data_IF_128496848410
#
_entry.id   IF_128496848410
#
_cell.length_a   1.000
_cell.length_b   1.000
_cell.length_c   1.000
_cell.angle_alpha   90.00
_cell.angle_beta   90.00
_cell.angle_gamma   90.00
#
_symmetry.space_group_name_H-M   'P 1'
#
loop_
_entity.id
_entity.type
_entity.pdbx_description
1 polymer ?
2 non-polymer ?
#
# COMPACT_ATOMS: atom_id res chain seq x y z
N UNK A 20 1.29 -23.38 17.30
CA UNK A 20 2.23 -22.39 17.78
C UNK A 20 2.02 -21.05 17.10
N UNK A 21 2.07 -19.97 17.89
CA UNK A 21 1.85 -18.63 17.33
C UNK A 21 3.03 -18.14 16.51
N UNK A 22 4.20 -18.76 16.66
CA UNK A 22 5.38 -18.30 15.91
C UNK A 22 5.24 -18.60 14.43
N UNK A 23 4.70 -19.77 14.09
CA UNK A 23 4.56 -20.14 12.68
C UNK A 23 3.60 -19.21 11.95
N UNK A 24 2.50 -18.84 12.59
CA UNK A 24 1.57 -17.91 11.96
C UNK A 24 2.09 -16.47 12.01
N UNK A 25 2.87 -16.13 13.05
CA UNK A 25 3.46 -14.79 13.11
C UNK A 25 4.46 -14.58 11.99
N UNK A 26 5.21 -15.63 11.64
CA UNK A 26 6.13 -15.53 10.50
C UNK A 26 5.34 -15.37 9.20
N UNK A 27 4.21 -16.08 9.08
CA UNK A 27 3.40 -15.98 7.88
C UNK A 27 2.77 -14.60 7.74
N UNK A 28 2.31 -14.02 8.85
CA UNK A 28 1.75 -12.68 8.81
C UNK A 28 2.84 -11.66 8.50
N UNK A 29 4.07 -11.92 8.96
CA UNK A 29 5.19 -11.04 8.64
C UNK A 29 5.45 -11.02 7.14
N UNK A 30 5.49 -12.20 6.52
CA UNK A 30 5.65 -12.26 5.07
C UNK A 30 4.39 -11.79 4.35
N UNK A 31 3.24 -11.84 5.02
CA UNK A 31 2.02 -11.29 4.42
C UNK A 31 2.13 -9.77 4.28
N UNK A 32 2.72 -9.11 5.27
CA UNK A 32 2.99 -7.68 5.14
C UNK A 32 3.96 -7.42 3.99
N UNK A 33 4.96 -8.29 3.81
CA UNK A 33 5.89 -8.13 2.70
C UNK A 33 5.18 -8.25 1.37
N UNK A 34 4.30 -9.25 1.24
CA UNK A 34 3.54 -9.40 0.00
C UNK A 34 2.61 -8.21 -0.23
N UNK A 35 2.05 -7.65 0.85
CA UNK A 35 1.19 -6.49 0.71
C UNK A 35 1.99 -5.24 0.36
N UNK A 36 3.16 -5.07 0.97
CA UNK A 36 4.00 -3.91 0.68
C UNK A 36 4.69 -4.00 -0.66
N UNK A 37 4.73 -5.19 -1.28
CA UNK A 37 5.32 -5.33 -2.60
C UNK A 37 4.53 -4.59 -3.68
N UNK A 38 3.27 -4.25 -3.41
CA UNK A 38 2.48 -3.49 -4.37
C UNK A 38 3.03 -2.09 -4.59
N UNK A 39 3.80 -1.56 -3.64
CA UNK A 39 4.43 -0.25 -3.78
C UNK A 39 5.83 -0.35 -4.36
N UNK A 40 6.58 -1.39 -4.01
CA UNK A 40 7.95 -1.53 -4.51
C UNK A 40 7.94 -2.00 -5.97
N UNK A 41 7.08 -2.96 -6.30
CA UNK A 41 7.04 -3.47 -7.67
C UNK A 41 6.44 -2.45 -8.63
N UNK A 42 5.52 -1.61 -8.15
CA UNK A 42 4.90 -0.57 -8.97
C UNK A 42 5.60 0.77 -8.85
N UNK A 43 6.85 0.77 -8.41
CA UNK A 43 7.59 2.03 -8.29
C UNK A 43 7.85 2.62 -9.66
N UNK A 44 7.83 3.96 -9.74
CA UNK A 44 8.01 4.67 -11.00
C UNK A 44 9.35 5.40 -10.96
N UNK A 45 10.41 4.83 -11.51
CA UNK A 45 11.71 5.51 -11.53
C UNK A 45 11.72 6.62 -12.57
N UNK A 46 12.86 7.32 -12.62
CA UNK A 46 13.04 8.38 -13.60
C UNK A 46 13.06 7.80 -15.01
N UNK A 47 12.12 8.25 -15.84
CA UNK A 47 11.97 7.74 -17.20
C UNK A 47 11.84 8.90 -18.18
N UNK A 48 12.11 8.59 -19.45
CA UNK A 48 12.00 9.58 -20.51
C UNK A 48 11.74 8.84 -21.82
N UNK A 49 11.29 9.60 -22.82
CA UNK A 49 10.97 9.03 -24.11
C UNK A 49 12.24 8.66 -24.88
N UNK A 50 12.08 7.77 -25.85
CA UNK A 50 13.19 7.37 -26.71
C UNK A 50 13.56 8.51 -27.64
N UNK A 51 14.85 8.85 -27.69
CA UNK A 51 15.34 9.94 -28.52
C UNK A 51 16.60 9.48 -29.25
N UNK A 52 16.73 9.78 -30.54
CA UNK A 52 17.96 9.40 -31.26
C UNK A 52 19.19 10.16 -30.81
N UNK A 53 19.02 11.30 -30.12
CA UNK A 53 20.16 12.05 -29.63
C UNK A 53 20.74 11.49 -28.34
N UNK A 54 20.06 10.52 -27.72
CA UNK A 54 20.51 9.97 -26.44
C UNK A 54 20.61 8.45 -26.48
N UNK A 55 19.78 7.80 -27.29
CA UNK A 55 19.70 6.34 -27.31
C UNK A 55 20.35 5.71 -28.53
N UNK A 56 20.62 6.47 -29.59
CA UNK A 56 21.26 5.92 -30.78
C UNK A 56 22.77 5.83 -30.55
N UNK A 57 23.51 5.58 -31.63
CA UNK A 57 24.97 5.46 -31.53
C UNK A 57 25.58 6.79 -31.12
N UNK A 58 26.76 6.70 -30.49
CA UNK A 58 27.43 7.90 -30.02
C UNK A 58 27.92 8.77 -31.17
N UNK A 59 28.25 8.16 -32.31
CA UNK A 59 28.71 8.90 -33.47
C UNK A 59 27.53 9.65 -34.10
N UNK A 60 27.50 10.97 -33.91
CA UNK A 60 26.43 11.81 -34.44
C UNK A 60 27.04 12.97 -35.21
N UNK A 61 26.24 13.53 -36.12
CA UNK A 61 26.67 14.64 -36.94
C UNK A 61 26.60 15.95 -36.16
N UNK A 67 28.77 14.73 -27.09
CA UNK A 67 29.20 15.61 -26.02
C UNK A 67 28.02 16.37 -25.43
N UNK A 68 28.12 16.72 -24.14
CA UNK A 68 27.09 17.44 -23.40
C UNK A 68 25.75 16.72 -23.50
N UNK A 69 25.59 15.58 -22.82
CA UNK A 69 24.30 14.86 -22.92
C UNK A 69 23.14 15.62 -22.32
N UNK A 70 23.38 16.48 -21.33
CA UNK A 70 22.31 17.27 -20.74
C UNK A 70 21.72 18.24 -21.76
N UNK A 71 22.58 18.85 -22.58
CA UNK A 71 22.10 19.77 -23.61
C UNK A 71 21.24 19.05 -24.64
N UNK A 72 21.65 17.85 -25.05
CA UNK A 72 20.84 17.08 -26.00
C UNK A 72 19.52 16.66 -25.37
N UNK A 73 19.54 16.28 -24.09
CA UNK A 73 18.31 15.92 -23.39
C UNK A 73 17.37 17.11 -23.31
N UNK A 74 17.92 18.32 -23.10
CA UNK A 74 17.09 19.51 -23.01
C UNK A 74 16.51 19.89 -24.36
N UNK A 75 17.32 19.83 -25.42
CA UNK A 75 16.84 20.22 -26.75
C UNK A 75 15.96 19.15 -27.38
N UNK A 76 15.99 17.91 -26.87
CA UNK A 76 15.17 16.84 -27.43
C UNK A 76 13.85 16.65 -26.69
N UNK A 77 13.75 17.10 -25.43
CA UNK A 77 12.54 16.92 -24.65
C UNK A 77 12.11 18.26 -24.07
N UNK A 78 10.85 18.66 -24.24
CA UNK A 78 10.41 19.94 -23.66
C UNK A 78 10.31 19.83 -22.15
N UNK A 79 10.53 20.93 -21.43
CA UNK A 79 10.44 20.88 -19.97
C UNK A 79 9.01 20.64 -19.50
N UNK A 80 8.89 20.02 -18.34
CA UNK A 80 7.59 19.73 -17.76
C UNK A 80 7.48 20.18 -16.32
N UNK A 81 6.88 19.35 -15.48
CA UNK A 81 6.70 19.73 -14.08
C UNK A 81 8.03 19.78 -13.33
N UNK A 82 8.10 20.72 -12.39
CA UNK A 82 9.28 20.92 -11.55
C UNK A 82 10.52 21.17 -12.40
N UNK A 83 10.34 21.92 -13.49
CA UNK A 83 11.43 22.29 -14.41
C UNK A 83 12.19 21.08 -14.94
N UNK A 84 11.56 19.92 -14.98
CA UNK A 84 12.17 18.69 -15.46
C UNK A 84 11.73 18.40 -16.88
N UNK A 85 12.52 17.65 -17.65
CA UNK A 85 12.07 17.23 -18.98
C UNK A 85 10.83 16.36 -18.89
N UNK A 86 9.88 16.60 -19.78
CA UNK A 86 8.61 15.88 -19.74
C UNK A 86 8.81 14.41 -20.01
N UNK A 87 7.87 13.59 -19.51
CA UNK A 87 7.97 12.15 -19.63
C UNK A 87 6.97 11.54 -20.61
N UNK A 88 6.09 12.36 -21.19
CA UNK A 88 5.09 11.85 -22.13
C UNK A 88 5.01 12.70 -23.39
N UNK A 89 5.98 13.59 -23.61
CA UNK A 89 6.00 14.44 -24.80
C UNK A 89 7.42 14.56 -25.31
N UNK A 90 7.57 14.59 -26.63
CA UNK A 90 8.87 14.70 -27.26
C UNK A 90 8.77 15.65 -28.46
N UNK A 91 9.84 16.41 -28.68
CA UNK A 91 9.90 17.31 -29.82
C UNK A 91 9.99 16.53 -31.12
N UNK A 92 9.17 16.90 -32.10
CA UNK A 92 9.24 16.24 -33.40
C UNK A 92 10.52 16.57 -34.14
N UNK A 93 11.10 17.73 -33.85
CA UNK A 93 12.35 18.18 -34.45
C UNK A 93 13.27 18.70 -33.36
N UNK A 94 14.60 18.65 -33.57
CA UNK A 94 15.52 19.15 -32.56
C UNK A 94 15.36 20.65 -32.32
N UNK A 95 14.91 21.01 -31.11
CA UNK A 95 14.67 22.41 -30.77
C UNK A 95 15.98 23.01 -30.26
N UNK A 96 16.71 23.65 -31.18
CA UNK A 96 17.97 24.28 -30.84
C UNK A 96 17.80 25.55 -30.00
N UNK A 97 16.56 25.93 -29.69
CA UNK A 97 16.34 27.13 -28.89
C UNK A 97 16.85 26.96 -27.47
N UNK A 98 16.88 25.74 -26.95
CA UNK A 98 17.39 25.46 -25.62
C UNK A 98 18.90 25.29 -25.58
N UNK A 99 19.58 25.47 -26.72
CA UNK A 99 21.03 25.35 -26.79
C UNK A 99 21.73 26.69 -26.89
N UNK A 100 21.22 27.59 -27.71
CA UNK A 100 21.83 28.92 -27.86
C UNK A 100 21.65 29.71 -26.58
N UNK A 101 22.73 30.19 -25.96
CA UNK A 101 22.59 30.94 -24.70
C UNK A 101 21.86 32.26 -24.86
N UNK A 102 21.91 32.86 -26.05
CA UNK A 102 21.24 34.14 -26.29
C UNK A 102 19.80 33.98 -26.75
N UNK A 103 19.35 32.76 -27.00
CA UNK A 103 17.97 32.54 -27.43
C UNK A 103 17.01 32.70 -26.25
N UNK A 104 15.77 33.07 -26.57
CA UNK A 104 14.73 33.26 -25.56
C UNK A 104 14.19 31.90 -25.16
N UNK A 105 14.53 31.47 -23.94
CA UNK A 105 14.09 30.17 -23.45
C UNK A 105 12.60 30.16 -23.19
N UNK A 106 12.02 28.96 -23.23
CA UNK A 106 10.59 28.74 -22.96
C UNK A 106 9.71 29.58 -23.89
N UNK A 107 9.90 29.38 -25.19
CA UNK A 107 9.12 30.06 -26.20
C UNK A 107 8.69 29.18 -27.36
N UNK A 108 8.91 27.87 -27.28
CA UNK A 108 8.53 26.98 -28.37
C UNK A 108 7.02 26.80 -28.44
N UNK A 109 6.56 26.23 -29.55
CA UNK A 109 5.14 26.01 -29.77
C UNK A 109 4.74 24.60 -29.36
N UNK A 110 3.44 24.44 -29.09
CA UNK A 110 2.93 23.13 -28.69
C UNK A 110 2.84 22.18 -29.87
N UNK A 111 2.68 22.71 -31.09
CA UNK A 111 2.57 21.85 -32.26
C UNK A 111 3.87 21.13 -32.59
N UNK A 112 5.00 21.60 -32.06
CA UNK A 112 6.29 20.98 -32.31
C UNK A 112 6.53 19.73 -31.47
N UNK A 113 5.52 19.24 -30.77
CA UNK A 113 5.64 18.06 -29.92
C UNK A 113 4.81 16.91 -30.48
N UNK A 114 5.28 15.70 -30.24
CA UNK A 114 4.62 14.49 -30.69
C UNK A 114 4.32 13.59 -29.50
N UNK A 115 3.21 12.83 -29.54
CA UNK A 115 2.79 12.01 -28.40
C UNK A 115 3.58 10.71 -28.23
N UNK A 116 4.93 10.85 -28.20
CA UNK A 116 5.84 9.74 -27.91
C UNK A 116 5.63 8.58 -28.88
N UNK A 117 5.88 8.85 -30.17
CA UNK A 117 5.69 7.83 -31.20
C UNK A 117 6.74 6.74 -31.14
N UNK A 118 7.87 6.99 -30.49
CA UNK A 118 8.98 6.03 -30.44
C UNK A 118 9.11 5.33 -29.09
N UNK A 119 8.06 5.40 -28.26
CA UNK A 119 8.10 4.72 -26.98
C UNK A 119 8.81 5.54 -25.91
N UNK A 120 9.26 4.83 -24.88
CA UNK A 120 9.94 5.46 -23.75
C UNK A 120 11.15 4.64 -23.36
N UNK A 121 11.95 5.20 -22.45
CA UNK A 121 13.12 4.51 -21.89
C UNK A 121 13.14 4.77 -20.39
N UNK A 122 13.84 3.91 -19.67
CA UNK A 122 13.86 3.96 -18.21
C UNK A 122 15.29 3.95 -17.71
N UNK A 123 15.55 4.75 -16.67
CA UNK A 123 16.87 4.82 -16.05
C UNK A 123 16.90 3.89 -14.84
N UNK A 124 17.93 3.04 -14.79
CA UNK A 124 18.06 2.05 -13.71
C UNK A 124 18.86 2.65 -12.54
N UNK A 125 18.34 3.77 -12.02
CA UNK A 125 19.00 4.45 -10.91
C UNK A 125 18.64 3.81 -9.57
N UNK A 126 17.35 3.79 -9.25
CA UNK A 126 16.89 3.27 -7.97
C UNK A 126 16.38 1.85 -8.14
N UNK A 127 15.80 1.56 -9.30
CA UNK A 127 15.26 0.24 -9.59
C UNK A 127 15.68 -0.18 -10.98
N UNK A 128 16.05 -1.45 -11.12
CA UNK A 128 16.50 -1.99 -12.40
C UNK A 128 15.40 -2.68 -13.19
N UNK A 129 14.32 -3.09 -12.54
CA UNK A 129 13.22 -3.77 -13.23
C UNK A 129 11.97 -3.67 -12.38
N UNK A 130 10.93 -3.04 -12.93
CA UNK A 130 9.65 -2.90 -12.26
C UNK A 130 8.53 -3.15 -13.26
N UNK A 131 7.30 -3.23 -12.75
CA UNK A 131 6.15 -3.43 -13.63
C UNK A 131 5.85 -2.17 -14.43
N UNK A 132 6.36 -1.02 -14.01
CA UNK A 132 6.16 0.21 -14.77
C UNK A 132 7.01 0.20 -16.03
N UNK A 133 8.26 -0.26 -15.92
CA UNK A 133 9.15 -0.30 -17.07
C UNK A 133 8.83 -1.45 -18.01
N UNK A 134 8.13 -2.47 -17.52
CA UNK A 134 7.83 -3.63 -18.37
C UNK A 134 6.65 -3.35 -19.30
N UNK A 135 5.52 -2.91 -18.74
CA UNK A 135 4.32 -2.66 -19.52
C UNK A 135 4.12 -1.18 -19.86
N UNK A 136 5.15 -0.37 -19.69
CA UNK A 136 5.13 1.05 -20.06
C UNK A 136 4.00 1.79 -19.33
N UNK A 137 4.12 1.84 -18.01
CA UNK A 137 3.16 2.56 -17.17
C UNK A 137 3.56 4.02 -16.99
N UNK A 138 3.76 4.72 -18.11
CA UNK A 138 4.14 6.12 -18.10
C UNK A 138 2.95 6.97 -17.67
N UNK A 139 3.20 8.26 -17.41
CA UNK A 139 2.12 9.15 -16.96
C UNK A 139 1.04 9.31 -18.03
N UNK A 140 1.36 8.99 -19.29
CA UNK A 140 0.34 9.01 -20.33
C UNK A 140 -0.75 7.97 -20.05
N UNK A 141 -0.40 6.85 -19.44
CA UNK A 141 -1.33 5.81 -19.02
C UNK A 141 -1.06 5.40 -17.58
N UNK A 142 -0.88 6.38 -16.71
CA UNK A 142 -0.50 6.12 -15.32
C UNK A 142 -1.62 5.49 -14.51
N UNK A 143 -2.84 5.43 -15.03
CA UNK A 143 -3.96 4.87 -14.29
C UNK A 143 -3.84 3.36 -14.11
N UNK A 144 -2.89 2.70 -14.80
CA UNK A 144 -2.77 1.26 -14.69
C UNK A 144 -2.29 0.84 -13.31
N UNK A 145 -1.42 1.62 -12.67
CA UNK A 145 -0.95 1.24 -11.33
C UNK A 145 -2.05 1.37 -10.29
N UNK A 146 -2.81 2.46 -10.20
CA UNK A 146 -3.95 2.47 -9.27
C UNK A 146 -5.01 1.44 -9.61
N UNK A 147 -5.19 1.13 -10.90
CA UNK A 147 -6.14 0.08 -11.27
C UNK A 147 -5.68 -1.28 -10.77
N UNK A 148 -4.38 -1.58 -10.89
CA UNK A 148 -3.86 -2.84 -10.36
C UNK A 148 -3.95 -2.89 -8.84
N UNK A 149 -3.68 -1.76 -8.17
CA UNK A 149 -3.83 -1.71 -6.72
C UNK A 149 -5.28 -1.94 -6.30
N UNK A 150 -6.22 -1.35 -7.04
CA UNK A 150 -7.64 -1.56 -6.73
C UNK A 150 -8.06 -2.99 -7.02
N UNK A 151 -7.50 -3.62 -8.04
CA UNK A 151 -7.81 -5.02 -8.32
C UNK A 151 -7.28 -5.91 -7.19
N UNK A 152 -6.07 -5.63 -6.72
CA UNK A 152 -5.53 -6.38 -5.59
C UNK A 152 -6.38 -6.20 -4.34
N UNK A 153 -6.81 -4.97 -4.06
CA UNK A 153 -7.64 -4.73 -2.89
C UNK A 153 -9.02 -5.34 -3.04
N UNK A 154 -9.55 -5.43 -4.26
CA UNK A 154 -10.83 -6.09 -4.48
C UNK A 154 -10.69 -7.59 -4.29
N UNK A 155 -9.55 -8.16 -4.69
CA UNK A 155 -9.28 -9.55 -4.40
C UNK A 155 -9.15 -9.82 -2.91
N UNK A 156 -8.58 -8.86 -2.18
CA UNK A 156 -8.55 -8.96 -0.72
C UNK A 156 -9.96 -8.91 -0.16
N UNK A 157 -10.81 -8.03 -0.71
CA UNK A 157 -12.17 -7.87 -0.21
C UNK A 157 -12.98 -9.14 -0.44
N UNK A 158 -13.07 -9.59 -1.69
CA UNK A 158 -13.86 -10.79 -2.00
C UNK A 158 -13.22 -12.04 -1.43
N UNK A 159 -11.94 -11.99 -1.06
CA UNK A 159 -11.30 -13.17 -0.47
C UNK A 159 -11.82 -13.50 0.91
N UNK A 160 -12.11 -12.46 1.70
CA UNK A 160 -12.61 -12.69 3.06
C UNK A 160 -14.05 -13.18 3.06
N UNK A 161 -14.87 -12.70 2.12
CA UNK A 161 -16.27 -13.09 2.09
C UNK A 161 -16.44 -14.53 1.57
N UNK A 162 -15.67 -14.90 0.54
CA UNK A 162 -15.81 -16.22 -0.03
C UNK A 162 -15.19 -17.30 0.85
N UNK A 163 -14.12 -16.98 1.57
CA UNK A 163 -13.46 -17.96 2.42
C UNK A 163 -14.23 -18.24 3.71
N UNK A 164 -15.29 -17.47 4.00
CA UNK A 164 -16.10 -17.72 5.16
C UNK A 164 -16.77 -19.08 5.14
N UNK A 165 -17.69 -19.27 4.19
CA UNK A 165 -18.30 -20.61 4.04
C UNK A 165 -17.30 -21.68 3.68
N UNK A 166 -16.22 -21.34 2.99
CA UNK A 166 -15.20 -22.33 2.65
C UNK A 166 -14.52 -22.86 3.91
N UNK A 167 -14.16 -21.96 4.83
CA UNK A 167 -13.56 -22.39 6.09
C UNK A 167 -14.59 -23.03 7.01
N UNK A 168 -15.86 -22.66 6.86
CA UNK A 168 -16.91 -23.24 7.70
C UNK A 168 -17.23 -24.67 7.28
N UNK A 169 -17.11 -24.98 5.98
CA UNK A 169 -17.45 -26.30 5.47
C UNK A 169 -16.24 -27.21 5.41
N UNK A 170 -15.12 -26.74 4.84
CA UNK A 170 -13.94 -27.56 4.63
C UNK A 170 -12.99 -27.56 5.81
N UNK A 171 -13.14 -26.65 6.76
CA UNK A 171 -12.22 -26.56 7.88
C UNK A 171 -11.21 -25.45 7.70
N UNK A 172 -10.78 -24.83 8.81
CA UNK A 172 -9.89 -23.68 8.70
C UNK A 172 -8.48 -24.10 8.32
N UNK A 173 -8.02 -25.26 8.79
CA UNK A 173 -6.64 -25.67 8.52
C UNK A 173 -6.45 -26.09 7.08
N UNK A 174 -7.40 -26.85 6.53
CA UNK A 174 -7.28 -27.29 5.14
C UNK A 174 -7.29 -26.11 4.18
N UNK A 175 -8.23 -25.17 4.37
CA UNK A 175 -8.27 -24.00 3.51
C UNK A 175 -7.10 -23.07 3.79
N UNK A 176 -6.52 -23.09 4.99
CA UNK A 176 -5.31 -22.31 5.24
C UNK A 176 -4.14 -22.86 4.45
N UNK A 177 -3.98 -24.19 4.44
CA UNK A 177 -2.93 -24.80 3.64
C UNK A 177 -3.16 -24.57 2.15
N UNK A 178 -4.42 -24.63 1.71
CA UNK A 178 -4.73 -24.37 0.31
C UNK A 178 -4.43 -22.92 -0.05
N UNK A 179 -4.69 -21.98 0.86
CA UNK A 179 -4.38 -20.59 0.61
C UNK A 179 -2.87 -20.35 0.58
N UNK A 180 -2.12 -21.08 1.41
CA UNK A 180 -0.66 -21.00 1.34
C UNK A 180 -0.15 -21.50 0.00
N UNK A 181 -0.70 -22.64 -0.46
CA UNK A 181 -0.32 -23.17 -1.78
C UNK A 181 -0.66 -22.18 -2.88
N UNK A 182 -1.85 -21.56 -2.82
CA UNK A 182 -2.24 -20.59 -3.83
C UNK A 182 -1.34 -19.36 -3.78
N UNK A 183 -0.96 -18.92 -2.59
CA UNK A 183 -0.03 -17.81 -2.45
C UNK A 183 1.29 -18.12 -3.13
N UNK A 184 1.85 -19.31 -2.86
CA UNK A 184 3.10 -19.71 -3.47
C UNK A 184 2.98 -19.77 -4.99
N UNK A 185 1.87 -20.34 -5.48
CA UNK A 185 1.68 -20.50 -6.92
C UNK A 185 1.57 -19.15 -7.61
N UNK A 186 0.74 -18.26 -7.06
CA UNK A 186 0.55 -16.95 -7.68
C UNK A 186 1.76 -16.04 -7.50
N UNK A 187 2.60 -16.30 -6.49
CA UNK A 187 3.84 -15.54 -6.38
C UNK A 187 4.88 -16.01 -7.38
N UNK A 188 4.99 -17.32 -7.58
CA UNK A 188 5.89 -17.84 -8.60
C UNK A 188 5.38 -17.59 -10.02
N UNK A 189 4.08 -17.30 -10.16
CA UNK A 189 3.52 -17.07 -11.48
C UNK A 189 3.50 -15.58 -11.84
N UNK A 190 3.31 -14.72 -10.84
CA UNK A 190 3.28 -13.28 -11.12
C UNK A 190 4.62 -12.77 -11.62
N UNK A 191 5.71 -13.38 -11.16
CA UNK A 191 7.04 -12.99 -11.64
C UNK A 191 7.27 -13.38 -13.10
N UNK A 192 6.45 -14.30 -13.63
CA UNK A 192 6.57 -14.75 -15.01
C UNK A 192 5.36 -14.33 -15.86
N UNK A 193 4.63 -13.31 -15.42
CA UNK A 193 3.46 -12.86 -16.17
C UNK A 193 3.88 -12.15 -17.44
N UNK A 194 3.47 -12.61 -18.61
CA UNK A 194 3.89 -11.96 -19.86
C UNK A 194 3.00 -10.79 -20.26
N UNK A 195 1.78 -10.76 -19.73
CA UNK A 195 0.80 -9.74 -20.07
C UNK A 195 0.29 -9.05 -18.82
N UNK A 196 -0.41 -7.94 -19.03
CA UNK A 196 -0.97 -7.15 -17.93
C UNK A 196 -2.24 -7.78 -17.36
N UNK A 197 -3.20 -8.24 -18.18
CA UNK A 197 -4.36 -8.93 -17.59
C UNK A 197 -4.00 -10.21 -16.86
N UNK A 198 -3.00 -10.95 -17.36
CA UNK A 198 -2.57 -12.16 -16.67
C UNK A 198 -1.97 -11.81 -15.31
N UNK A 199 -1.15 -10.76 -15.26
CA UNK A 199 -0.59 -10.30 -13.99
C UNK A 199 -1.68 -9.84 -13.04
N UNK A 200 -2.71 -9.17 -13.58
CA UNK A 200 -3.82 -8.72 -12.74
C UNK A 200 -4.59 -9.90 -12.16
N UNK A 201 -4.82 -10.93 -12.97
CA UNK A 201 -5.51 -12.11 -12.47
C UNK A 201 -4.67 -12.84 -11.43
N UNK A 202 -3.35 -12.92 -11.66
CA UNK A 202 -2.47 -13.54 -10.68
C UNK A 202 -2.49 -12.78 -9.35
N UNK A 203 -2.44 -11.45 -9.41
CA UNK A 203 -2.53 -10.65 -8.20
C UNK A 203 -3.89 -10.79 -7.52
N UNK A 204 -4.95 -10.93 -8.31
CA UNK A 204 -6.28 -11.14 -7.74
C UNK A 204 -6.34 -12.45 -6.96
N UNK A 205 -5.83 -13.53 -7.54
CA UNK A 205 -5.83 -14.81 -6.85
C UNK A 205 -4.91 -14.78 -5.62
N UNK A 206 -3.76 -14.10 -5.74
CA UNK A 206 -2.86 -13.95 -4.60
C UNK A 206 -3.54 -13.19 -3.47
N UNK A 207 -4.30 -12.15 -3.81
CA UNK A 207 -5.01 -11.39 -2.78
C UNK A 207 -6.14 -12.22 -2.17
N UNK A 208 -6.80 -13.06 -2.98
CA UNK A 208 -7.78 -13.99 -2.44
C UNK A 208 -7.16 -14.90 -1.39
N UNK A 209 -6.01 -15.49 -1.72
CA UNK A 209 -5.34 -16.38 -0.78
C UNK A 209 -4.86 -15.62 0.45
N UNK A 210 -4.39 -14.38 0.27
CA UNK A 210 -3.95 -13.56 1.39
C UNK A 210 -5.10 -13.28 2.34
N UNK A 211 -6.27 -12.93 1.78
CA UNK A 211 -7.44 -12.67 2.60
C UNK A 211 -7.88 -13.94 3.33
N UNK A 212 -7.80 -15.09 2.67
CA UNK A 212 -8.12 -16.34 3.34
C UNK A 212 -7.20 -16.61 4.52
N UNK A 213 -5.89 -16.43 4.31
CA UNK A 213 -4.92 -16.62 5.38
C UNK A 213 -5.20 -15.65 6.52
N UNK A 214 -5.53 -14.40 6.20
CA UNK A 214 -5.79 -13.40 7.23
C UNK A 214 -7.02 -13.77 8.04
N UNK A 215 -8.10 -14.18 7.37
CA UNK A 215 -9.32 -14.57 8.07
C UNK A 215 -9.08 -15.78 8.95
N UNK A 216 -8.30 -16.75 8.47
CA UNK A 216 -8.02 -17.93 9.28
C UNK A 216 -7.17 -17.57 10.50
N UNK A 217 -6.16 -16.72 10.32
CA UNK A 217 -5.35 -16.29 11.45
C UNK A 217 -6.20 -15.53 12.47
N UNK A 218 -7.11 -14.68 12.00
CA UNK A 218 -7.96 -13.95 12.91
C UNK A 218 -8.92 -14.84 13.67
N UNK A 219 -9.53 -15.81 13.00
CA UNK A 219 -10.45 -16.72 13.66
C UNK A 219 -9.74 -17.75 14.52
N UNK A 220 -8.44 -17.96 14.33
CA UNK A 220 -7.70 -18.89 15.18
C UNK A 220 -7.09 -18.21 16.40
N UNK A 221 -6.61 -16.97 16.24
CA UNK A 221 -5.99 -16.27 17.37
C UNK A 221 -7.03 -15.85 18.41
N UNK A 222 -8.26 -15.58 17.97
CA UNK A 222 -9.30 -15.18 18.92
C UNK A 222 -9.73 -16.37 19.79
N UNK A 223 -9.81 -17.55 19.21
CA UNK A 223 -10.19 -18.76 19.93
C UNK A 223 -8.99 -19.56 20.44
N UNK A 224 -7.80 -18.96 20.43
CA UNK A 224 -6.61 -19.68 20.90
C UNK A 224 -6.57 -19.71 22.43
N UNK A 225 -6.54 -18.54 23.06
CA UNK A 225 -6.50 -18.44 24.51
C UNK A 225 -7.68 -17.68 25.10
N UNK A 226 -8.07 -16.57 24.47
CA UNK A 226 -9.19 -15.77 24.97
C UNK A 226 -10.52 -16.46 24.67
N UNK A 228 -9.48 -12.93 28.11
CA UNK A 228 -8.74 -11.84 28.72
C UNK A 228 -7.41 -11.62 28.02
N UNK A 229 -6.89 -12.68 27.39
CA UNK A 229 -5.63 -12.63 26.67
C UNK A 229 -5.80 -12.16 25.23
N UNK A 230 -6.96 -11.64 24.87
CA UNK A 230 -7.17 -11.14 23.51
C UNK A 230 -6.29 -9.94 23.18
N UNK A 231 -6.19 -8.90 24.02
CA UNK A 231 -5.31 -7.78 23.65
C UNK A 231 -3.85 -8.15 23.52
N UNK A 232 -3.36 -9.09 24.35
CA UNK A 232 -1.96 -9.49 24.27
C UNK A 232 -1.66 -10.16 22.94
N UNK A 233 -2.47 -11.14 22.55
CA UNK A 233 -2.24 -11.83 21.29
C UNK A 233 -2.50 -10.89 20.11
N UNK A 234 -3.42 -9.94 20.27
CA UNK A 234 -3.65 -8.96 19.20
C UNK A 234 -2.43 -8.08 18.99
N UNK A 235 -1.85 -7.59 20.08
CA UNK A 235 -0.63 -6.78 19.97
C UNK A 235 0.53 -7.60 19.44
N UNK A 236 0.62 -8.88 19.81
CA UNK A 236 1.67 -9.73 19.29
C UNK A 236 1.54 -9.92 17.77
N UNK A 237 0.31 -10.18 17.31
CA UNK A 237 0.10 -10.32 15.87
C UNK A 237 0.35 -9.00 15.14
N UNK A 238 -0.01 -7.88 15.76
CA UNK A 238 0.23 -6.59 15.12
C UNK A 238 1.72 -6.30 15.02
N UNK A 239 2.49 -6.67 16.04
CA UNK A 239 3.95 -6.49 15.98
C UNK A 239 4.57 -7.42 14.94
N UNK A 240 4.08 -8.66 14.86
CA UNK A 240 4.56 -9.56 13.83
C UNK A 240 4.26 -9.06 12.44
N UNK A 241 3.12 -8.39 12.25
CA UNK A 241 2.80 -7.79 10.97
C UNK A 241 3.69 -6.59 10.69
N UNK A 242 3.92 -5.75 11.70
CA UNK A 242 4.76 -4.57 11.52
C UNK A 242 6.21 -4.95 11.23
N UNK A 243 6.66 -6.11 11.70
CA UNK A 243 7.97 -6.61 11.32
C UNK A 243 8.10 -6.81 9.82
N UNK A 244 6.96 -7.04 9.14
CA UNK A 244 6.99 -7.20 7.69
C UNK A 244 7.46 -5.96 6.96
N UNK A 245 7.26 -4.78 7.56
CA UNK A 245 7.77 -3.56 6.95
C UNK A 245 9.29 -3.58 6.85
N UNK A 246 9.96 -3.84 7.98
CA UNK A 246 11.41 -3.96 7.94
C UNK A 246 11.86 -5.12 7.09
N UNK A 247 11.10 -6.22 7.09
CA UNK A 247 11.46 -7.37 6.26
C UNK A 247 11.47 -7.00 4.78
N UNK A 248 10.38 -6.40 4.29
CA UNK A 248 10.32 -6.02 2.88
C UNK A 248 11.30 -4.91 2.57
N UNK A 249 11.60 -4.03 3.53
CA UNK A 249 12.63 -3.01 3.30
C UNK A 249 14.00 -3.66 3.08
N UNK A 250 14.36 -4.64 3.93
CA UNK A 250 15.63 -5.34 3.75
C UNK A 250 15.66 -6.10 2.44
N UNK A 251 14.55 -6.75 2.07
CA UNK A 251 14.53 -7.53 0.85
C UNK A 251 14.64 -6.63 -0.38
N UNK A 252 13.98 -5.46 -0.34
CA UNK A 252 14.05 -4.52 -1.46
C UNK A 252 15.41 -3.84 -1.54
N UNK A 253 16.09 -3.70 -0.40
CA UNK A 253 17.46 -3.19 -0.45
C UNK A 253 18.43 -4.25 -0.94
N UNK A 254 18.14 -5.52 -0.70
CA UNK A 254 18.97 -6.60 -1.20
C UNK A 254 18.83 -6.83 -2.69
N UNK A 255 17.62 -7.19 -3.12
CA UNK A 255 17.34 -7.46 -4.53
C UNK A 255 16.64 -6.26 -5.14
N UNK A 256 16.89 -6.01 -6.43
CA UNK A 256 16.35 -4.86 -7.12
C UNK A 256 15.42 -5.23 -8.27
N UNK A 257 15.29 -6.52 -8.59
CA UNK A 257 14.41 -6.97 -9.65
C UNK A 257 13.09 -7.43 -9.05
N UNK A 258 11.98 -6.95 -9.62
CA UNK A 258 10.66 -7.25 -9.06
C UNK A 258 10.31 -8.73 -9.20
N UNK A 259 10.77 -9.37 -10.28
CA UNK A 259 10.52 -10.80 -10.44
C UNK A 259 11.26 -11.61 -9.38
N UNK A 260 12.56 -11.35 -9.23
CA UNK A 260 13.34 -12.03 -8.20
C UNK A 260 12.84 -11.67 -6.81
N UNK A 261 12.36 -10.43 -6.63
CA UNK A 261 11.77 -10.02 -5.37
C UNK A 261 10.54 -10.86 -5.04
N UNK A 262 9.59 -10.95 -5.98
CA UNK A 262 8.40 -11.76 -5.76
C UNK A 262 8.77 -13.23 -5.51
N UNK A 263 9.78 -13.73 -6.22
CA UNK A 263 10.21 -15.11 -6.02
C UNK A 263 10.70 -15.34 -4.60
N UNK A 264 11.65 -14.51 -4.14
CA UNK A 264 12.20 -14.70 -2.80
C UNK A 264 11.18 -14.37 -1.72
N UNK A 265 10.13 -13.62 -2.05
CA UNK A 265 9.10 -13.34 -1.05
C UNK A 265 8.13 -14.50 -0.95
N UNK A 266 7.81 -15.15 -2.08
CA UNK A 266 6.92 -16.30 -2.07
C UNK A 266 7.63 -17.60 -1.74
N UNK A 267 8.96 -17.61 -1.66
CA UNK A 267 9.68 -18.83 -1.28
C UNK A 267 9.32 -19.31 0.12
N UNK A 268 9.31 -18.46 1.16
CA UNK A 268 8.96 -18.97 2.50
C UNK A 268 7.55 -19.54 2.58
N UNK A 269 6.62 -19.11 1.72
CA UNK A 269 5.28 -19.67 1.74
C UNK A 269 5.27 -21.13 1.28
N UNK A 270 6.27 -21.55 0.50
CA UNK A 270 6.39 -22.98 0.20
C UNK A 270 6.62 -23.79 1.47
N UNK A 271 7.53 -23.33 2.32
CA UNK A 271 7.74 -24.01 3.60
C UNK A 271 6.53 -23.86 4.51
N UNK A 272 5.83 -22.72 4.44
CA UNK A 272 4.62 -22.55 5.22
C UNK A 272 3.56 -23.59 4.83
N UNK A 273 3.45 -23.88 3.54
CA UNK A 273 2.54 -24.93 3.09
C UNK A 273 3.06 -26.31 3.48
N UNK A 274 4.38 -26.53 3.39
CA UNK A 274 4.96 -27.80 3.80
C UNK A 274 4.78 -28.05 5.30
N UNK A 275 4.52 -27.00 6.09
CA UNK A 275 4.23 -27.18 7.51
C UNK A 275 2.90 -27.87 7.76
N UNK A 276 2.18 -28.26 6.72
CA UNK A 276 0.86 -28.87 6.89
C UNK A 276 0.97 -30.28 7.46
N UNK A 277 -0.17 -30.81 7.91
CA UNK A 277 -0.28 -32.17 8.42
C UNK A 277 0.68 -32.41 9.59
N UNK A 278 0.82 -31.39 10.45
CA UNK A 278 1.68 -31.47 11.63
C UNK A 278 3.12 -31.84 11.26
N UNK A 279 3.64 -31.14 10.25
CA UNK A 279 5.00 -31.34 9.74
C UNK A 279 5.18 -32.79 9.27
N UNK A 280 4.32 -33.19 8.32
CA UNK A 280 4.36 -34.51 7.70
C UNK A 280 4.24 -35.62 8.76
N UNK A 281 3.09 -35.62 9.45
CA UNK A 281 2.84 -36.65 10.46
C UNK A 281 2.61 -38.00 9.83
N UNK A 282 1.68 -38.07 8.87
CA UNK A 282 1.34 -39.31 8.16
C UNK A 282 0.96 -40.43 9.12
N UNK A 338 -26.80 -15.22 11.78
CA UNK A 338 -26.20 -14.12 12.52
C UNK A 338 -26.58 -12.76 11.97
N UNK A 339 -27.69 -12.71 11.23
CA UNK A 339 -28.15 -11.46 10.65
C UNK A 339 -28.81 -10.59 11.72
N UNK A 340 -29.05 -9.34 11.36
CA UNK A 340 -29.66 -8.37 12.27
C UNK A 340 -30.40 -7.32 11.46
N UNK A 341 -31.39 -6.70 12.11
CA UNK A 341 -32.23 -5.69 11.47
C UNK A 341 -31.95 -4.33 12.09
N UNK A 342 -31.74 -3.33 11.23
CA UNK A 342 -31.49 -1.95 11.65
C UNK A 342 -32.53 -1.02 11.03
N UNK A 343 -33.79 -1.44 11.08
CA UNK A 343 -34.86 -0.63 10.50
C UNK A 343 -35.09 0.68 11.25
N UNK A 344 -35.14 0.73 12.60
CA UNK A 344 -35.31 2.03 13.25
C UNK A 344 -34.19 3.02 12.98
N UNK A 345 -32.95 2.54 12.98
CA UNK A 345 -31.83 3.44 12.72
C UNK A 345 -30.51 2.71 12.90
N UNK A 346 -29.43 3.50 12.82
CA UNK A 346 -28.09 2.95 12.96
C UNK A 346 -27.73 2.63 14.40
N UNK A 347 -28.53 3.08 15.37
CA UNK A 347 -28.35 2.80 16.79
C UNK A 347 -27.03 3.31 17.34
N UNK A 348 -26.40 4.26 16.64
CA UNK A 348 -25.28 5.08 17.12
C UNK A 348 -23.99 4.30 17.34
N UNK A 349 -23.96 2.99 17.09
CA UNK A 349 -22.77 2.19 17.36
C UNK A 349 -22.16 1.61 16.08
N UNK A 350 -22.93 0.84 15.31
CA UNK A 350 -22.37 0.21 14.12
C UNK A 350 -21.98 1.25 13.06
N UNK A 351 -22.71 2.35 13.00
CA UNK A 351 -22.36 3.41 12.05
C UNK A 351 -20.99 3.98 12.37
N UNK A 352 -20.74 4.30 13.64
CA UNK A 352 -19.44 4.85 14.03
C UNK A 352 -18.34 3.81 13.85
N UNK A 353 -18.62 2.55 14.17
CA UNK A 353 -17.63 1.50 13.99
C UNK A 353 -17.24 1.36 12.53
N UNK A 354 -18.23 1.29 11.64
CA UNK A 354 -17.95 1.19 10.21
C UNK A 354 -17.24 2.44 9.70
N UNK A 355 -17.57 3.61 10.26
CA UNK A 355 -16.89 4.84 9.84
C UNK A 355 -15.41 4.81 10.19
N UNK A 356 -15.10 4.41 11.44
CA UNK A 356 -13.68 4.33 11.83
C UNK A 356 -12.94 3.27 11.03
N UNK A 357 -13.59 2.12 10.76
CA UNK A 357 -12.93 1.09 9.96
C UNK A 357 -12.68 1.58 8.54
N UNK A 358 -13.68 2.23 7.93
CA UNK A 358 -13.53 2.81 6.60
C UNK A 358 -12.37 3.81 6.57
N UNK A 359 -12.32 4.69 7.58
CA UNK A 359 -11.26 5.70 7.63
C UNK A 359 -9.89 5.04 7.74
N UNK A 360 -9.75 4.08 8.66
CA UNK A 360 -8.46 3.40 8.83
C UNK A 360 -8.03 2.74 7.53
N UNK A 361 -8.92 1.93 6.93
CA UNK A 361 -8.55 1.23 5.71
C UNK A 361 -8.18 2.18 4.59
N UNK A 362 -8.98 3.24 4.40
CA UNK A 362 -8.73 4.19 3.34
C UNK A 362 -7.38 4.87 3.51
N UNK A 363 -7.14 5.47 4.68
CA UNK A 363 -5.88 6.18 4.89
C UNK A 363 -4.68 5.23 4.84
N UNK A 364 -4.82 4.03 5.40
CA UNK A 364 -3.69 3.10 5.41
C UNK A 364 -3.33 2.66 3.99
N UNK A 365 -4.31 2.19 3.21
CA UNK A 365 -4.02 1.72 1.88
C UNK A 365 -3.87 2.86 0.86
N UNK A 366 -4.07 4.11 1.27
CA UNK A 366 -3.75 5.23 0.41
C UNK A 366 -2.41 5.85 0.71
N UNK A 367 -1.91 5.66 1.94
CA UNK A 367 -0.64 6.22 2.34
C UNK A 367 0.51 5.22 2.26
N UNK A 368 0.22 3.93 2.30
CA UNK A 368 1.29 2.92 2.28
C UNK A 368 1.69 2.53 0.86
N UNK A 369 0.84 2.76 -0.13
CA UNK A 369 1.11 2.37 -1.51
C UNK A 369 1.78 3.48 -2.32
N UNK A 370 2.10 4.62 -1.71
CA UNK A 370 2.75 5.73 -2.39
C UNK A 370 3.88 6.28 -1.52
N UNK A 371 4.69 5.38 -0.97
CA UNK A 371 5.79 5.79 -0.12
C UNK A 371 6.89 6.53 -0.88
N UNK A 372 6.88 6.43 -2.21
CA UNK A 372 7.90 7.14 -3.00
C UNK A 372 7.71 8.65 -2.96
N UNK A 373 6.46 9.11 -2.86
CA UNK A 373 6.16 10.53 -2.85
C UNK A 373 6.12 11.11 -1.43
N UNK A 374 6.17 10.26 -0.40
CA UNK A 374 6.13 10.73 0.98
C UNK A 374 7.52 10.96 1.57
N UNK A 375 8.57 10.58 0.87
CA UNK A 375 9.92 10.76 1.39
C UNK A 375 10.93 10.79 0.26
N UNK A 376 12.18 11.10 0.63
CA UNK A 376 13.26 11.14 -0.35
C UNK A 376 13.70 9.75 -0.77
N UNK A 377 13.68 8.78 0.13
CA UNK A 377 14.07 7.41 -0.16
C UNK A 377 12.98 6.46 0.29
N UNK A 378 12.65 5.49 -0.56
CA UNK A 378 11.59 4.54 -0.24
C UNK A 378 12.06 3.58 0.85
N UNK A 379 13.29 3.06 0.71
CA UNK A 379 13.81 2.10 1.69
C UNK A 379 14.02 2.77 3.04
N UNK A 380 14.51 4.01 3.05
CA UNK A 380 14.71 4.72 4.30
C UNK A 380 13.39 4.96 5.01
N UNK A 381 12.37 5.39 4.25
CA UNK A 381 11.05 5.61 4.84
C UNK A 381 10.45 4.32 5.37
N UNK A 382 10.63 3.22 4.63
CA UNK A 382 10.12 1.93 5.08
C UNK A 382 10.80 1.47 6.36
N UNK A 383 12.12 1.61 6.43
CA UNK A 383 12.83 1.25 7.66
C UNK A 383 12.42 2.13 8.82
N UNK A 384 12.22 3.43 8.56
CA UNK A 384 11.80 4.35 9.62
C UNK A 384 10.43 3.96 10.16
N UNK A 385 9.47 3.71 9.27
CA UNK A 385 8.13 3.37 9.75
C UNK A 385 8.15 2.00 10.43
N UNK A 386 8.98 1.07 9.95
CA UNK A 386 9.07 -0.23 10.60
C UNK A 386 9.69 -0.18 11.98
N UNK A 387 10.63 0.76 12.20
CA UNK A 387 11.24 0.90 13.51
C UNK A 387 10.41 1.78 14.44
N UNK A 388 9.52 2.61 13.91
CA UNK A 388 8.68 3.45 14.76
C UNK A 388 7.32 2.82 15.09
N UNK A 389 6.81 1.92 14.23
CA UNK A 389 5.49 1.35 14.45
C UNK A 389 5.45 0.43 15.67
N UNK A 390 6.59 -0.10 16.11
CA UNK A 390 6.61 -1.01 17.25
C UNK A 390 6.40 -0.23 18.56
N UNK A 391 7.20 0.80 18.87
CA UNK A 391 6.92 1.55 20.10
C UNK A 391 5.61 2.31 20.06
N UNK A 392 5.18 2.75 18.88
CA UNK A 392 3.89 3.41 18.76
C UNK A 392 2.76 2.46 19.17
N UNK A 393 2.80 1.22 18.68
CA UNK A 393 1.77 0.26 19.05
C UNK A 393 1.91 -0.18 20.50
N UNK A 394 3.14 -0.22 21.03
CA UNK A 394 3.32 -0.51 22.45
C UNK A 394 2.64 0.55 23.30
N UNK A 395 2.88 1.84 22.99
CA UNK A 395 2.20 2.90 23.70
C UNK A 395 0.70 2.90 23.50
N UNK A 396 0.25 2.50 22.31
CA UNK A 396 -1.18 2.39 22.06
C UNK A 396 -1.80 1.33 22.97
N UNK A 397 -1.17 0.17 23.08
CA UNK A 397 -1.66 -0.86 23.99
C UNK A 397 -1.60 -0.38 25.44
N UNK A 398 -0.57 0.40 25.79
CA UNK A 398 -0.45 0.93 27.14
C UNK A 398 -1.63 1.83 27.48
N UNK A 399 -1.96 2.77 26.58
CA UNK A 399 -3.10 3.65 26.81
C UNK A 399 -4.42 2.89 26.74
N UNK A 400 -4.47 1.81 25.95
CA UNK A 400 -5.69 1.00 25.89
C UNK A 400 -5.93 0.28 27.22
N UNK A 401 -4.87 -0.21 27.84
CA UNK A 401 -4.99 -0.93 29.11
C UNK A 401 -4.91 -0.02 30.32
N UNK A 402 -4.63 1.28 30.14
CA UNK A 402 -4.46 2.19 31.26
C UNK A 402 -5.53 3.27 31.36
N UNK A 403 -6.08 3.75 30.24
CA UNK A 403 -6.98 4.88 30.26
C UNK A 403 -8.23 4.70 29.40
N UNK A 404 -8.51 3.49 28.93
CA UNK A 404 -9.72 3.20 28.19
C UNK A 404 -9.44 2.97 26.71
N UNK A 405 -10.52 2.91 25.94
CA UNK A 405 -10.47 2.64 24.52
C UNK A 405 -10.82 3.85 23.67
N UNK A 406 -11.95 4.52 23.97
CA UNK A 406 -12.38 5.65 23.16
C UNK A 406 -11.43 6.84 23.22
N UNK A 407 -10.98 7.31 24.39
CA UNK A 407 -10.13 8.52 24.38
C UNK A 407 -8.81 8.33 23.65
N UNK A 408 -8.12 7.20 23.87
CA UNK A 408 -6.87 6.96 23.18
C UNK A 408 -7.08 6.78 21.68
N UNK A 409 -8.18 6.14 21.28
CA UNK A 409 -8.49 5.99 19.86
C UNK A 409 -8.69 7.35 19.21
N UNK A 410 -9.50 8.22 19.84
CA UNK A 410 -9.73 9.55 19.31
C UNK A 410 -8.44 10.36 19.27
N UNK A 411 -7.60 10.23 20.29
CA UNK A 411 -6.34 10.96 20.31
C UNK A 411 -5.42 10.51 19.20
N UNK A 412 -5.32 9.19 18.98
CA UNK A 412 -4.47 8.69 17.90
C UNK A 412 -5.00 9.11 16.53
N UNK A 413 -6.32 9.07 16.35
CA UNK A 413 -6.91 9.49 15.08
C UNK A 413 -6.63 10.97 14.81
N UNK A 414 -6.83 11.81 15.84
CA UNK A 414 -6.58 13.24 15.67
C UNK A 414 -5.10 13.51 15.42
N UNK A 415 -4.21 12.78 16.09
CA UNK A 415 -2.78 12.96 15.87
C UNK A 415 -2.39 12.58 14.45
N UNK A 416 -2.91 11.46 13.95
CA UNK A 416 -2.61 11.05 12.58
C UNK A 416 -3.15 12.07 11.59
N UNK A 417 -4.38 12.56 11.81
CA UNK A 417 -4.95 13.56 10.92
C UNK A 417 -4.14 14.84 10.89
N UNK A 418 -3.73 15.32 12.07
CA UNK A 418 -2.94 16.55 12.12
C UNK A 418 -1.56 16.34 11.50
N UNK A 419 -0.98 15.15 11.67
CA UNK A 419 0.32 14.87 11.07
C UNK A 419 0.23 14.86 9.55
N UNK A 420 -0.82 14.24 9.00
CA UNK A 420 -0.97 14.22 7.55
C UNK A 420 -1.28 15.62 7.02
N UNK A 421 -2.05 16.40 7.78
CA UNK A 421 -2.33 17.78 7.36
C UNK A 421 -1.07 18.62 7.37
N UNK A 422 -0.20 18.43 8.35
CA UNK A 422 1.06 19.16 8.38
C UNK A 422 1.98 18.70 7.25
N UNK A 423 1.98 17.41 6.96
CA UNK A 423 2.75 16.90 5.81
C UNK A 423 2.25 17.52 4.51
N UNK A 424 0.94 17.73 4.40
CA UNK A 424 0.40 18.41 3.23
C UNK A 424 0.80 19.87 3.19
N UNK A 425 0.79 20.54 4.35
CA UNK A 425 1.13 21.96 4.39
C UNK A 425 2.62 22.19 4.24
N UNK A 426 3.44 21.29 4.76
CA UNK A 426 4.90 21.45 4.67
C UNK A 426 5.33 21.28 3.20
N UNK A 427 6.14 22.19 2.66
CA UNK A 427 6.55 22.06 1.26
C UNK A 427 7.44 20.86 1.03
N UNK A 428 7.67 20.56 -0.25
CA UNK A 428 8.45 19.40 -0.64
C UNK A 428 9.96 19.61 -0.44
N UNK A 429 10.38 20.81 -0.03
CA UNK A 429 11.81 21.06 0.17
C UNK A 429 12.34 20.32 1.38
N UNK A 430 11.61 20.37 2.49
CA UNK A 430 12.04 19.72 3.74
C UNK A 430 11.59 18.26 3.71
N UNK A 431 12.47 17.39 3.19
CA UNK A 431 12.12 15.98 3.09
C UNK A 431 12.17 15.24 4.42
N UNK A 432 13.05 15.66 5.32
CA UNK A 432 13.15 14.99 6.62
C UNK A 432 11.87 15.16 7.43
N UNK A 433 11.37 16.40 7.52
CA UNK A 433 10.13 16.63 8.25
C UNK A 433 8.95 15.96 7.56
N UNK A 434 8.96 15.90 6.23
CA UNK A 434 7.90 15.22 5.51
C UNK A 434 7.88 13.74 5.84
N UNK A 435 9.05 13.10 5.82
CA UNK A 435 9.14 11.68 6.15
C UNK A 435 8.74 11.44 7.61
N UNK A 436 9.15 12.33 8.51
CA UNK A 436 8.79 12.18 9.91
C UNK A 436 7.28 12.29 10.11
N UNK A 437 6.65 13.25 9.43
CA UNK A 437 5.19 13.40 9.56
C UNK A 437 4.46 12.21 8.95
N UNK A 438 4.98 11.67 7.83
CA UNK A 438 4.36 10.49 7.24
C UNK A 438 4.47 9.29 8.17
N UNK A 439 5.64 9.10 8.79
CA UNK A 439 5.83 8.00 9.74
C UNK A 439 4.90 8.17 10.94
N UNK A 440 4.77 9.40 11.43
CA UNK A 440 3.89 9.65 12.57
C UNK A 440 2.42 9.38 12.20
N UNK A 441 2.01 9.76 10.99
CA UNK A 441 0.65 9.48 10.56
C UNK A 441 0.39 8.00 10.41
N UNK A 442 1.35 7.26 9.86
CA UNK A 442 1.18 5.82 9.74
C UNK A 442 1.12 5.15 11.11
N UNK A 443 1.97 5.58 12.05
CA UNK A 443 1.88 5.06 13.40
C UNK A 443 0.55 5.38 14.06
N UNK A 444 0.04 6.59 13.81
CA UNK A 444 -1.25 6.97 14.38
C UNK A 444 -2.39 6.14 13.83
N UNK A 445 -2.40 5.90 12.52
CA UNK A 445 -3.48 5.09 11.95
C UNK A 445 -3.34 3.64 12.38
N UNK A 446 -2.11 3.15 12.60
CA UNK A 446 -1.95 1.81 13.14
C UNK A 446 -2.46 1.71 14.57
N UNK A 447 -2.16 2.71 15.39
CA UNK A 447 -2.69 2.73 16.75
C UNK A 447 -4.22 2.82 16.74
N UNK A 448 -4.78 3.59 15.80
CA UNK A 448 -6.24 3.68 15.70
C UNK A 448 -6.84 2.35 15.29
N UNK A 449 -6.18 1.62 14.39
CA UNK A 449 -6.65 0.30 14.02
C UNK A 449 -6.61 -0.65 15.21
N UNK A 450 -5.52 -0.62 15.97
CA UNK A 450 -5.41 -1.46 17.16
C UNK A 450 -6.53 -1.13 18.15
N UNK A 451 -6.80 0.16 18.36
CA UNK A 451 -7.83 0.56 19.31
C UNK A 451 -9.22 0.12 18.84
N UNK A 452 -9.52 0.32 17.55
CA UNK A 452 -10.82 -0.07 17.02
C UNK A 452 -10.97 -1.58 16.96
N UNK A 453 -9.86 -2.32 16.92
CA UNK A 453 -9.95 -3.77 17.00
C UNK A 453 -10.20 -4.22 18.44
N UNK A 454 -9.58 -3.56 19.41
CA UNK A 454 -9.86 -3.87 20.81
C UNK A 454 -11.25 -3.39 21.18
N UNK A 455 -11.69 -2.26 20.62
CA UNK A 455 -13.01 -1.73 20.95
C UNK A 455 -14.12 -2.54 20.30
N UNK A 456 -13.82 -3.24 19.20
CA UNK A 456 -14.86 -4.00 18.51
C UNK A 456 -15.34 -5.18 19.35
N UNK A 457 -14.52 -5.67 20.27
CA UNK A 457 -14.89 -6.80 21.12
C UNK A 457 -15.66 -6.38 22.37
N UNK A 458 -16.02 -5.10 22.50
CA UNK A 458 -16.75 -4.62 23.65
C UNK A 458 -17.95 -3.74 23.32
N UNK A 459 -18.06 -3.23 22.08
CA UNK A 459 -19.16 -2.35 21.73
C UNK A 459 -20.46 -3.09 21.46
N UNK A 460 -20.43 -4.41 21.35
CA UNK A 460 -21.59 -5.21 20.99
C UNK A 460 -21.73 -6.38 21.96
N UNK A 461 -22.93 -6.92 22.10
CA UNK A 461 -23.12 -8.08 22.98
C UNK A 461 -22.32 -9.28 22.50
N UNK A 462 -22.27 -10.30 23.37
CA UNK A 462 -21.45 -11.48 23.09
C UNK A 462 -21.87 -12.18 21.80
N UNK A 463 -23.17 -12.18 21.49
CA UNK A 463 -23.66 -12.86 20.29
C UNK A 463 -23.64 -11.96 19.06
N UNK A 464 -23.49 -10.65 19.24
CA UNK A 464 -23.47 -9.72 18.10
C UNK A 464 -22.07 -9.37 17.64
N UNK A 465 -21.04 -9.68 18.43
CA UNK A 465 -19.66 -9.35 18.08
C UNK A 465 -19.12 -10.14 16.90
N UNK A 467 -20.43 -11.09 14.25
CA UNK A 467 -20.88 -10.45 13.01
C UNK A 467 -20.39 -9.01 12.93
N UNK A 468 -20.25 -8.33 14.06
CA UNK A 468 -19.86 -6.92 14.06
C UNK A 468 -18.42 -6.75 13.60
N UNK A 469 -17.51 -7.61 14.07
CA UNK A 469 -16.12 -7.52 13.63
C UNK A 469 -15.99 -7.83 12.15
N UNK A 470 -16.75 -8.81 11.66
CA UNK A 470 -16.74 -9.10 10.24
C UNK A 470 -17.26 -7.94 9.40
N UNK A 471 -18.35 -7.31 9.85
CA UNK A 471 -18.88 -6.15 9.14
C UNK A 471 -17.89 -5.00 9.16
N UNK A 472 -17.20 -4.80 10.28
CA UNK A 472 -16.20 -3.75 10.35
C UNK A 472 -15.02 -4.00 9.42
N UNK A 473 -14.55 -5.25 9.37
CA UNK A 473 -13.47 -5.59 8.44
C UNK A 473 -13.91 -5.43 7.00
N UNK A 474 -15.15 -5.80 6.68
CA UNK A 474 -15.65 -5.62 5.32
C UNK A 474 -15.74 -4.15 4.97
N UNK A 475 -16.19 -3.31 5.91
CA UNK A 475 -16.26 -1.88 5.65
C UNK A 475 -14.87 -1.27 5.49
N UNK A 476 -13.90 -1.75 6.27
CA UNK A 476 -12.53 -1.27 6.12
C UNK A 476 -11.96 -1.66 4.76
N UNK A 477 -12.23 -2.88 4.31
CA UNK A 477 -11.79 -3.30 2.98
C UNK A 477 -12.45 -2.45 1.90
N UNK A 478 -13.75 -2.20 2.03
CA UNK A 478 -14.43 -1.36 1.06
C UNK A 478 -13.89 0.06 1.03
N UNK A 479 -13.52 0.59 2.20
CA UNK A 479 -12.85 1.88 2.23
C UNK A 479 -11.48 1.85 1.61
N UNK A 480 -10.76 0.73 1.76
CA UNK A 480 -9.48 0.58 1.09
C UNK A 480 -9.65 0.52 -0.43
N UNK A 481 -10.79 0.02 -0.90
CA UNK A 481 -11.05 -0.04 -2.34
C UNK A 481 -10.91 1.34 -2.97
N UNK A 482 -11.48 2.36 -2.33
CA UNK A 482 -11.41 3.72 -2.82
C UNK A 482 -10.08 4.40 -2.52
N UNK A 483 -9.14 3.70 -1.89
CA UNK A 483 -7.85 4.26 -1.56
C UNK A 483 -7.06 4.67 -2.78
N UNK A 484 -6.63 3.70 -3.58
CA UNK A 484 -5.88 4.04 -4.80
C UNK A 484 -6.70 4.82 -5.82
N UNK A 485 -8.03 4.68 -5.80
CA UNK A 485 -8.85 5.44 -6.74
C UNK A 485 -8.84 6.93 -6.44
N UNK A 486 -8.69 7.30 -5.16
CA UNK A 486 -8.61 8.72 -4.81
C UNK A 486 -7.28 9.30 -5.28
N UNK A 487 -6.21 8.49 -5.28
CA UNK A 487 -4.91 8.96 -5.74
C UNK A 487 -4.94 9.39 -7.21
N UNK A 488 -5.95 8.96 -7.97
CA UNK A 488 -6.08 9.40 -9.36
C UNK A 488 -6.44 10.87 -9.46
N UNK A 489 -6.89 11.50 -8.37
CA UNK A 489 -7.22 12.92 -8.37
C UNK A 489 -5.99 13.81 -8.37
N UNK A 490 -4.79 13.25 -8.45
CA UNK A 490 -3.57 14.04 -8.47
C UNK A 490 -3.39 14.88 -9.72
N UNK A 491 -4.19 14.67 -10.75
CA UNK A 491 -4.10 15.48 -11.95
C UNK A 491 -4.52 16.92 -11.70
N UNK A 492 -5.33 17.16 -10.67
CA UNK A 492 -5.73 18.51 -10.30
C UNK A 492 -4.78 19.14 -9.28
N UNK A 493 -4.07 18.33 -8.51
CA UNK A 493 -3.13 18.83 -7.53
C UNK A 493 -2.49 17.71 -6.73
N UNK A 494 -1.18 17.80 -6.51
CA UNK A 494 -0.49 16.75 -5.75
C UNK A 494 -0.85 16.71 -4.27
N UNK A 495 -1.48 17.76 -3.74
CA UNK A 495 -1.84 17.79 -2.32
C UNK A 495 -3.26 17.30 -2.05
N UNK A 496 -4.10 17.18 -3.08
CA UNK A 496 -5.48 16.76 -2.87
C UNK A 496 -5.59 15.35 -2.31
N UNK A 497 -4.86 14.34 -2.82
CA UNK A 497 -4.90 13.03 -2.15
C UNK A 497 -4.43 13.10 -0.71
N UNK A 498 -3.34 13.81 -0.45
CA UNK A 498 -2.89 13.99 0.93
C UNK A 498 -3.88 14.84 1.73
N UNK A 499 -4.55 15.80 1.09
CA UNK A 499 -5.57 16.57 1.77
C UNK A 499 -6.70 15.66 2.26
N UNK A 500 -7.14 14.71 1.43
CA UNK A 500 -8.18 13.78 1.85
C UNK A 500 -7.63 12.83 2.92
N UNK A 501 -6.40 12.35 2.75
CA UNK A 501 -5.80 11.44 3.72
C UNK A 501 -5.57 12.13 5.06
N UNK A 502 -5.59 13.45 5.11
CA UNK A 502 -5.49 14.16 6.36
C UNK A 502 -6.85 14.57 6.92
N UNK A 503 -7.81 14.82 6.03
CA UNK A 503 -9.14 15.25 6.47
C UNK A 503 -9.96 14.08 7.00
N UNK A 504 -9.84 12.90 6.39
CA UNK A 504 -10.63 11.74 6.84
C UNK A 504 -10.31 11.35 8.28
N UNK A 505 -9.05 11.21 8.69
CA UNK A 505 -8.79 10.87 10.11
C UNK A 505 -9.27 11.92 11.08
N UNK A 506 -9.28 13.20 10.70
CA UNK A 506 -9.78 14.23 11.60
C UNK A 506 -11.26 14.01 11.89
N UNK A 507 -12.05 13.78 10.84
CA UNK A 507 -13.47 13.50 11.03
C UNK A 507 -13.69 12.19 11.77
N UNK A 508 -12.84 11.20 11.51
CA UNK A 508 -12.97 9.92 12.22
C UNK A 508 -12.73 10.10 13.72
N UNK A 509 -11.72 10.88 14.09
CA UNK A 509 -11.47 11.15 15.49
C UNK A 509 -12.52 12.02 16.14
N UNK A 510 -13.08 12.97 15.38
CA UNK A 510 -14.17 13.78 15.91
C UNK A 510 -15.42 12.95 16.13
N UNK A 511 -15.64 11.93 15.30
CA UNK A 511 -16.78 11.04 15.50
C UNK A 511 -16.48 9.91 16.47
N UNK A 512 -15.21 9.62 16.73
CA UNK A 512 -14.85 8.55 17.67
C UNK A 512 -15.14 8.93 19.11
N UNK A 513 -15.21 10.22 19.42
CA UNK A 513 -15.49 10.65 20.79
C UNK A 513 -16.92 10.34 21.21
N UNK A 514 -17.81 10.05 20.26
CA UNK A 514 -19.21 9.76 20.57
C UNK A 514 -19.44 8.29 20.92
N UNK A 515 -18.40 7.45 20.86
CA UNK A 515 -18.58 6.05 21.17
C UNK A 515 -18.86 5.86 22.65
N UNK A 516 -19.79 4.96 23.03
CA UNK A 516 -20.13 4.71 24.42
C UNK A 516 -19.02 3.97 25.17
X LIG B 1 -7.88 -5.00 4.96
X LIG B 1 -7.33 -4.84 6.38
X LIG B 1 -6.69 -3.45 6.53
X LIG B 1 -8.49 -4.96 7.37
X LIG B 1 -4.77 -6.16 5.52
X LIG B 1 -3.50 -5.69 5.83
X LIG B 1 -2.52 -5.76 4.85
X LIG B 1 -3.97 -6.69 3.34
X LIG B 1 -5.01 -6.68 4.24
X LIG B 1 -3.15 -5.12 7.20
X LIG B 1 -2.97 -3.76 7.33
X LIG B 1 -2.64 -3.19 8.56
X LIG B 1 -2.49 -4.02 9.66
X LIG B 1 -2.67 -5.42 9.55
X LIG B 1 -2.52 -6.23 10.67
X LIG B 1 -2.69 -7.61 10.55
X LIG B 1 -3.02 -8.17 9.31
X LIG B 1 -3.17 -7.34 8.20
X LIG B 1 -3.00 -5.96 8.32
X LIG B 1 -2.13 -3.41 11.02
X LIG B 1 -2.78 -6.24 3.65
X LIG B 1 -1.86 -2.95 12.02
X LIG B 1 -8.66 -6.03 7.99
X LIG B 1 -9.26 -3.99 7.56
X LIG B 1 -6.10 -6.12 6.76
#
# INVERSE_FOLDING_TARGET
>A
MAFSELLDLVGGLGRFQVLQTMALMVSIMWLCTQSMLENFSAAVPSHRCWAPLLDNSTAQASILGSLSPEALLAISIPPGPNQRPHQCRRFRQPQWQLLDPNATATSWSEADTEPCVDGWVYDRSIFTSTIVAKWNLVCDSHALKPMAQSIYLAGILVGAAACGPASDRFGRRLVLTWSYLQMAVMGTAAAFAPAFPVYCLFRFLLAFAVAGVMMNTGTLLMEWTAARARPLVMTLNSLGFSFGHGLTAAVAYGVRDWTLLQLVVSVPFFLCFLYSWWLAESARWLLTTGRLDWGLQELWRVAAINGKGAVQDTLTPEVLLSAMREELSMGQPPASLGTLLRMPGLRFRTCISTLCWFAFGFTFFGLALDLQALGSNIFLLQMFIGVVDIPAKMGALLLLSHLGRRPTLAASLLLAGLCILANTLVPHEMGALRSALAVLGLGGVGAAFTCITIYSSELFPTVLRMTAVGLGQMAARGGAILGPLVRLLGVHGPWLPLLVYGTVPVLSGLAALLLPETQSLPLPDTIQDVQNQAVKKATHGTLGNSVLKSTQF
>B hetero
1 A1AIJ C01 C02 C03 C04 C08 C09 C10 C12 C13 C14 C15 C16 C17 C18 C19 C20 C21 C22 C23 C24 N11 N25 O05 O06 S07
#
